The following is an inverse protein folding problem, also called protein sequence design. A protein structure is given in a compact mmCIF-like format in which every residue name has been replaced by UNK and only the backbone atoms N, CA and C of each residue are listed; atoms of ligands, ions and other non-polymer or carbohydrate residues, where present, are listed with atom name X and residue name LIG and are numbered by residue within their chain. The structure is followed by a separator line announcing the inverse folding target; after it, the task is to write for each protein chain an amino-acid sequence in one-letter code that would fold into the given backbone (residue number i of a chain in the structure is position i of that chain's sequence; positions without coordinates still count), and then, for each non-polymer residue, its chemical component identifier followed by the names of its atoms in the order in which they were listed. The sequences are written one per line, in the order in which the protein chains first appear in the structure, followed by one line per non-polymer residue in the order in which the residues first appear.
data_IF_603764923099
#
_entry.id   IF_603764923099
#
_cell.length_a   1.000
_cell.length_b   1.000
_cell.length_c   1.000
_cell.angle_alpha   90.00
_cell.angle_beta   90.00
_cell.angle_gamma   90.00
#
_symmetry.space_group_name_H-M   'P 1'
#
loop_
_entity.id
_entity.type
_entity.pdbx_description
1 polymer ?
#
# COMPACT_ATOMS: atom_id res chain seq x y z
N UNK A 1 -15.34 14.73 0.30
CA UNK A 1 -14.41 14.35 1.07
C UNK A 1 -15.09 13.69 2.36
N UNK A 2 -15.01 12.36 2.17
CA UNK A 2 -15.57 11.76 3.51
C UNK A 2 -15.06 12.46 4.95
N UNK A 3 -15.31 13.18 5.81
CA UNK A 3 -15.13 13.23 7.47
C UNK A 3 -14.84 14.65 7.54
N UNK A 4 -14.58 15.13 6.66
CA UNK A 4 -13.87 16.76 6.72
C UNK A 4 -14.93 17.46 6.23
N UNK A 5 -15.42 18.34 7.53
CA UNK A 5 -16.68 19.44 7.43
C UNK A 5 -16.32 20.66 6.47
N UNK A 6 -17.17 20.99 5.65
CA UNK A 6 -16.39 22.01 5.11
C UNK A 6 -16.20 23.29 6.19
N UNK A 7 -15.00 24.07 5.29
CA UNK A 7 -14.48 24.95 6.21
C UNK A 7 -15.69 26.48 6.26
N UNK A 8 -15.18 27.66 7.25
CA UNK A 8 -15.97 28.87 7.30
C UNK A 8 -15.89 29.37 6.09
N UNK A 9 -16.98 29.79 5.82
CA UNK A 9 -17.44 30.71 4.59
C UNK A 9 -16.80 32.02 4.45
N UNK A 10 -16.02 32.65 3.24
CA UNK A 10 -15.15 33.68 3.37
C UNK A 10 -15.98 34.84 2.49
N UNK A 11 -16.98 34.73 1.69
CA UNK A 11 -18.00 35.57 1.04
C UNK A 11 -19.77 35.31 1.58
N UNK A 12 -19.71 36.32 2.58
CA UNK A 12 -21.38 36.67 2.42
C UNK A 12 -22.30 36.31 1.11
N UNK A 13 -23.12 35.40 2.17
CA UNK A 13 -23.58 34.67 1.01
C UNK A 13 -24.02 33.49 -0.12
N UNK A 14 -23.16 33.15 0.62
CA UNK A 14 -22.11 32.08 -0.17
C UNK A 14 -22.23 30.55 0.89
N UNK A 15 -23.03 30.83 2.07
CA UNK A 15 -23.24 30.12 3.23
C UNK A 15 -23.72 28.61 2.72
N UNK A 16 -23.24 27.64 2.45
CA UNK A 16 -23.74 26.65 2.51
C UNK A 16 -23.96 25.32 3.70
N UNK A 17 -23.83 26.35 4.66
CA UNK A 17 -23.94 25.13 6.09
C UNK A 17 -25.76 24.58 5.98
N UNK A 18 -26.38 25.30 5.60
CA UNK A 18 -28.02 24.93 5.60
C UNK A 18 -28.45 24.08 4.38
N UNK A 19 -27.45 23.72 3.25
CA UNK A 19 -27.76 23.25 2.09
C UNK A 19 -27.57 21.69 2.34
N UNK A 20 -28.54 20.78 2.02
CA UNK A 20 -28.34 19.12 2.19
C UNK A 20 -28.76 19.08 1.53
N UNK A 21 -28.42 17.81 0.52
CA UNK A 21 -28.64 16.74 -0.59
C UNK A 21 -29.25 15.88 0.06
N UNK A 22 -29.23 15.16 1.53
CA UNK A 22 -29.53 14.02 1.94
C UNK A 22 -29.75 13.87 3.41
N UNK A 23 -30.70 13.44 3.97
CA UNK A 23 -30.54 12.93 5.41
C UNK A 23 -29.61 12.07 6.08
N UNK A 24 -28.20 12.52 6.40
CA UNK A 24 -27.38 11.55 6.97
C UNK A 24 -27.98 10.27 7.90
N UNK A 25 -28.93 10.54 8.77
CA UNK A 25 -29.17 9.84 9.95
C UNK A 25 -30.27 8.68 8.92
N UNK A 26 -31.05 9.28 8.02
CA UNK A 26 -31.93 8.09 7.40
C UNK A 26 -31.15 7.49 6.85
N UNK A 27 -29.58 8.21 5.92
CA UNK A 27 -28.80 7.44 5.40
C UNK A 27 -28.38 5.87 5.56
N UNK A 28 -28.15 6.54 6.79
CA UNK A 28 -27.46 5.64 8.32
C UNK A 28 -28.44 4.17 8.19
N UNK A 29 -29.54 4.53 8.63
CA UNK A 29 -30.43 3.46 8.48
C UNK A 29 -30.67 3.00 7.23
N UNK A 30 -30.55 3.10 6.05
CA UNK A 30 -30.83 2.66 5.26
C UNK A 30 -29.40 1.74 5.00
N UNK A 31 -28.46 2.20 4.85
CA UNK A 31 -27.03 1.53 4.86
C UNK A 31 -27.50 0.51 5.41
N UNK A 32 -27.80 0.16 6.60
CA UNK A 32 -27.71 -1.00 8.30
C UNK A 32 -28.72 -1.88 7.22
N UNK A 33 -29.68 -1.47 6.69
CA UNK A 33 -31.52 -2.26 6.28
C UNK A 33 -30.57 -2.71 5.06
N UNK A 34 -30.00 -2.15 4.07
CA UNK A 34 -29.17 -2.57 2.90
C UNK A 34 -28.25 -3.95 3.19
N UNK A 35 -27.27 -3.49 3.95
CA UNK A 35 -26.25 -4.71 4.44
C UNK A 35 -26.48 -5.23 5.29
N UNK A 36 -28.35 -5.84 5.93
CA UNK A 36 -28.76 -6.75 6.26
C UNK A 36 -29.87 -7.77 5.05
N UNK A 37 -29.88 -6.80 4.16
CA UNK A 37 -30.44 -8.11 3.14
C UNK A 37 -29.52 -8.36 2.10
N UNK A 38 -27.97 -7.90 2.07
CA UNK A 38 -27.00 -8.26 1.32
C UNK A 38 -26.55 -9.64 1.96
N UNK A 39 -26.56 -9.61 3.25
CA UNK A 39 -25.62 -10.46 4.16
C UNK A 39 -26.93 -12.02 4.45
N UNK A 40 -27.89 -11.62 4.22
CA UNK A 40 -29.57 -12.40 3.58
C UNK A 40 -29.08 -13.20 2.22
N UNK A 41 -28.91 -12.58 1.17
CA UNK A 41 -28.49 -12.86 -0.31
C UNK A 41 -27.57 -14.29 0.09
N UNK A 42 -26.60 -13.71 0.80
CA UNK A 42 -25.11 -14.12 0.88
C UNK A 42 -25.14 -15.51 1.50
N UNK A 43 -26.41 -15.95 2.47
CA UNK A 43 -26.18 -17.06 3.83
C UNK A 43 -25.86 -18.11 3.10
N UNK A 44 -26.40 -18.68 1.94
CA UNK A 44 -25.51 -19.62 1.82
C UNK A 44 -24.40 -19.98 1.32
N UNK A 45 -23.55 -18.65 0.66
CA UNK A 45 -21.97 -19.12 0.89
C UNK A 45 -21.23 -18.99 2.45
N UNK A 46 -22.11 -18.68 2.86
CA UNK A 46 -21.59 -17.72 4.43
C UNK A 46 -21.52 -19.31 4.99
N UNK A 47 -21.83 -20.25 5.28
CA UNK A 47 -21.78 -21.75 5.58
C UNK A 47 -20.56 -22.13 5.45
N UNK A 48 -19.48 -22.07 4.52
CA UNK A 48 -18.19 -21.83 4.18
C UNK A 48 -17.15 -21.33 5.62
N UNK A 49 -17.75 -20.07 6.64
CA UNK A 49 -17.30 -19.87 7.82
C UNK A 49 -16.74 -20.59 8.87
N UNK A 50 -17.88 -21.69 8.81
CA UNK A 50 -17.63 -22.79 10.04
C UNK A 50 -17.82 -22.22 11.07
N UNK A 51 -17.54 -21.21 11.41
CA UNK A 51 -17.26 -20.36 13.02
C UNK A 51 -18.97 -19.63 13.31
N UNK A 52 -19.13 -19.01 14.66
CA UNK A 52 -19.88 -17.63 14.62
C UNK A 52 -19.15 -16.97 14.58
N UNK A 53 -19.98 -15.86 14.24
CA UNK A 53 -19.30 -14.60 14.12
C UNK A 53 -20.74 -13.41 14.66
N UNK A 54 -20.16 -12.33 15.20
CA UNK A 54 -21.04 -11.51 15.99
C UNK A 54 -20.38 -10.28 15.36
N UNK A 55 -21.50 -9.67 14.36
CA UNK A 55 -21.27 -7.89 14.02
C UNK A 55 -21.89 -7.17 14.81
N UNK A 56 -21.42 -6.08 15.03
CA UNK A 56 -21.89 -4.47 15.17
C UNK A 56 -21.81 -3.42 14.18
N UNK A 57 -22.86 -2.79 13.73
CA UNK A 57 -22.70 -1.65 12.67
C UNK A 57 -22.91 -0.56 13.52
N UNK A 58 -22.03 0.36 13.71
CA UNK A 58 -21.53 1.33 14.25
C UNK A 58 -22.23 0.89 15.66
N UNK A 59 -23.08 2.06 16.41
CA UNK A 59 -23.67 1.63 17.66
C UNK A 59 -25.04 1.04 18.09
N UNK A 60 -25.45 0.87 16.58
CA UNK A 60 -26.71 -0.70 16.23
C UNK A 60 -26.14 -1.70 17.45
N UNK A 61 -27.51 -2.61 18.20
CA UNK A 61 -27.05 -3.72 18.79
C UNK A 61 -26.24 -4.65 17.92
N UNK A 62 -25.42 -5.54 18.53
CA UNK A 62 -24.73 -6.54 17.90
C UNK A 62 -25.83 -7.65 17.16
N UNK A 63 -25.54 -8.68 16.17
CA UNK A 63 -25.92 -9.73 15.71
C UNK A 63 -25.28 -10.71 15.46
N UNK A 64 -25.69 -11.96 15.24
CA UNK A 64 -24.62 -13.22 14.77
C UNK A 64 -25.19 -13.62 13.48
N UNK A 65 -23.89 -14.23 13.00
CA UNK A 65 -23.76 -15.04 11.87
C UNK A 65 -23.23 -16.90 12.28
N UNK A 66 -24.52 -17.67 13.01
CA UNK A 66 -24.18 -19.25 13.19
C UNK A 66 -24.25 -19.66 11.53
N UNK A 67 -22.57 -20.10 11.63
CA UNK A 67 -22.33 -20.87 10.60
C UNK A 67 -21.37 -22.42 10.95
N UNK A 68 -21.43 -22.46 12.29
CA UNK A 68 -20.65 -24.16 12.59
C UNK A 68 -21.19 -25.34 12.10
N UNK A 69 -22.76 -25.60 12.03
CA UNK A 69 -22.76 -26.39 11.08
C UNK A 69 -22.37 -26.78 9.69
N UNK A 70 -22.33 -25.71 9.17
CA UNK A 70 -22.01 -25.40 7.18
C UNK A 70 -23.02 -24.65 6.54
N UNK A 71 -24.22 -24.50 7.21
CA UNK A 71 -25.64 -23.83 6.66
C UNK A 71 -25.44 -22.51 7.96
N UNK A 72 -25.25 -21.44 7.37
CA UNK A 72 -25.25 -19.77 7.61
C UNK A 72 -26.51 -20.08 7.97
N UNK A 73 -26.90 -19.19 9.61
CA UNK A 73 -28.33 -18.27 9.93
C UNK A 73 -27.75 -17.51 10.59
N UNK A 74 -29.06 -16.43 10.77
CA UNK A 74 -28.57 -14.75 11.00
C UNK A 74 -29.72 -14.97 12.59
N UNK A 75 -28.58 -14.70 13.66
CA UNK A 75 -29.33 -14.56 15.36
C UNK A 75 -29.57 -13.36 15.80
N UNK A 76 -30.27 -12.98 16.20
CA UNK A 76 -30.92 -11.52 16.81
C UNK A 76 -29.73 -11.71 18.40
N UNK A 77 -29.54 -12.82 18.52
CA UNK A 77 -28.68 -13.23 19.92
C UNK A 77 -28.54 -14.18 20.29
N UNK A 78 -27.17 -14.38 20.66
CA UNK A 78 -26.37 -15.69 20.89
C UNK A 78 -26.14 -15.66 22.28
N UNK A 79 -25.93 -16.86 23.03
CA UNK A 79 -25.25 -16.79 24.59
C UNK A 79 -23.98 -17.38 24.23
N UNK A 80 -23.16 -17.81 23.33
CA UNK A 80 -22.47 -18.39 22.97
C UNK A 80 -21.20 -17.54 22.81
N UNK A 81 -19.90 -17.31 23.27
CA UNK A 81 -18.77 -16.72 22.69
C UNK A 81 -18.48 -16.53 21.58
N UNK A 82 -18.55 -15.50 20.64
CA UNK A 82 -17.95 -15.89 19.15
C UNK A 82 -16.81 -16.25 19.02
N UNK A 83 -16.52 -16.55 17.94
CA UNK A 83 -15.07 -17.03 17.23
C UNK A 83 -14.22 -15.77 17.24
N UNK A 84 -15.40 -14.87 16.56
CA UNK A 84 -14.95 -13.55 15.90
C UNK A 84 -15.82 -12.44 15.84
N UNK A 85 -15.40 -11.16 16.47
CA UNK A 85 -16.36 -9.92 16.76
C UNK A 85 -15.73 -9.22 15.77
N UNK A 86 -16.81 -8.34 15.04
CA UNK A 86 -16.85 -7.38 13.75
C UNK A 86 -17.91 -6.69 13.98
N UNK A 87 -16.47 -5.02 14.26
CA UNK A 87 -17.49 -3.86 14.39
C UNK A 87 -16.95 -3.41 13.38
N UNK A 88 -17.92 -2.53 12.19
CA UNK A 88 -17.65 -2.24 10.78
C UNK A 88 -19.13 -1.29 10.55
N UNK A 89 -18.47 -0.71 9.41
CA UNK A 89 -19.60 0.14 8.82
C UNK A 89 -20.41 0.07 7.95
N UNK A 90 -22.00 0.17 7.85
CA UNK A 90 -22.57 -1.17 7.15
C UNK A 90 -22.66 -0.56 5.49
N UNK A 91 -22.14 0.44 5.14
CA UNK A 91 -21.77 0.82 4.20
C UNK A 91 -20.69 0.25 2.90
N UNK A 92 -19.92 -0.53 4.40
CA UNK A 92 -18.66 -1.19 3.85
C UNK A 92 -18.89 -2.78 2.98
N UNK A 93 -20.01 -3.35 3.50
CA UNK A 93 -21.02 -4.59 3.65
C UNK A 93 -20.89 -4.37 2.02
N UNK A 94 -22.04 -2.88 1.66
CA UNK A 94 -22.31 -2.58 0.07
C UNK A 94 -21.02 -2.33 -0.68
N UNK A 95 -20.59 -1.97 0.04
CA UNK A 95 -19.21 -1.56 -1.32
C UNK A 95 -18.06 -2.93 -1.77
N UNK A 96 -18.47 -3.48 -0.42
CA UNK A 96 -17.73 -5.25 -0.60
C UNK A 96 -18.75 -6.01 -1.99
N UNK A 97 -19.51 -6.16 -1.51
CA UNK A 97 -20.70 -6.46 -2.70
C UNK A 97 -20.48 -6.05 -4.28
N UNK A 98 -20.57 -4.83 -4.23
CA UNK A 98 -20.54 -3.82 -5.61
C UNK A 98 -18.81 -4.04 -5.70
N UNK A 99 -18.11 -4.33 -5.30
CA UNK A 99 -16.46 -4.48 -5.42
C UNK A 99 -15.84 -2.93 -6.03
N UNK A 100 -16.32 -2.41 -4.72
CA UNK A 100 -16.25 -0.86 -4.34
C UNK A 100 -14.65 -1.03 -3.95
N UNK A 101 -14.67 -1.42 -2.76
CA UNK A 101 -13.70 -1.67 -1.43
C UNK A 101 -13.15 -2.99 -1.39
N UNK A 102 -12.23 -3.28 -1.56
CA UNK A 102 -11.44 -4.38 -1.74
C UNK A 102 -11.42 -4.64 0.49
N UNK A 103 -11.74 -5.78 0.68
CA UNK A 103 -12.24 -6.39 2.05
C UNK A 103 -11.14 -6.28 2.72
N UNK A 104 -10.04 -6.86 2.79
CA UNK A 104 -8.99 -6.59 3.78
C UNK A 104 -8.41 -5.21 4.24
N UNK A 105 -8.53 -3.79 3.02
CA UNK A 105 -8.38 -2.57 3.04
C UNK A 105 -9.36 -2.61 3.71
N UNK A 106 -10.99 -2.24 3.68
CA UNK A 106 -12.33 -1.99 4.30
C UNK A 106 -11.89 -2.40 6.02
N UNK A 107 -11.68 -3.51 6.05
CA UNK A 107 -11.99 -4.31 7.29
C UNK A 107 -10.34 -3.65 8.69
N UNK A 108 -9.54 -3.16 7.66
CA UNK A 108 -8.16 -2.67 8.87
C UNK A 108 -7.96 -0.98 8.40
N UNK A 109 -8.47 -0.67 7.66
CA UNK A 109 -8.34 0.74 6.96
C UNK A 109 -8.63 1.62 8.45
N UNK A 110 -9.89 1.67 8.31
CA UNK A 110 -10.66 2.02 9.98
C UNK A 110 -10.12 1.93 11.13
N UNK A 111 -9.36 0.82 11.44
CA UNK A 111 -8.65 -0.04 12.47
C UNK A 111 -7.29 0.80 13.23
N UNK A 112 -6.48 0.89 11.55
CA UNK A 112 -5.13 2.13 12.03
C UNK A 112 -5.31 3.46 12.63
N UNK A 113 -6.70 3.80 12.88
CA UNK A 113 -6.96 5.83 12.90
C UNK A 113 -7.78 4.92 14.17
N UNK A 114 -8.87 3.95 14.74
CA UNK A 114 -9.21 3.72 16.12
C UNK A 114 -9.57 1.92 15.88
N UNK A 115 -8.79 1.74 17.46
CA UNK A 115 -8.10 0.40 17.84
C UNK A 115 -9.63 -0.43 17.84
N UNK A 116 -10.82 0.21 17.94
CA UNK A 116 -11.26 -0.36 18.43
C UNK A 116 -12.73 -1.17 17.73
N UNK A 117 -11.80 -0.79 15.83
CA UNK A 117 -12.01 -1.27 14.78
C UNK A 117 -11.52 -2.33 14.28
N UNK A 118 -10.56 -2.46 15.34
CA UNK A 118 -10.11 -4.13 14.38
C UNK A 118 -10.91 -5.08 14.73
N UNK A 119 -10.55 -6.07 13.98
CA UNK A 119 -11.82 -7.34 14.27
C UNK A 119 -10.51 -8.25 15.34
N UNK A 120 -11.78 -9.08 16.50
CA UNK A 120 -11.29 -9.01 17.34
C UNK A 120 -11.47 -11.21 17.41
N UNK A 121 -10.84 -11.71 17.94
CA UNK A 121 -11.17 -13.27 17.92
C UNK A 121 -9.70 -13.93 16.76
N UNK A 122 -11.09 -14.84 16.19
CA UNK A 122 -9.85 -15.62 14.80
C UNK A 122 -10.16 -14.20 13.81
N UNK A 123 -9.35 -13.34 13.27
CA UNK A 123 -9.72 -12.50 12.25
C UNK A 123 -9.42 -13.29 11.17
N UNK A 124 -8.77 -14.15 10.46
CA UNK A 124 -9.60 -14.89 9.68
C UNK A 124 -10.91 -14.98 9.15
N UNK A 125 -11.69 -15.22 9.87
CA UNK A 125 -13.32 -15.38 9.68
C UNK A 125 -13.68 -14.18 9.43
N UNK A 126 -13.18 -13.01 9.66
CA UNK A 126 -13.96 -11.66 10.07
C UNK A 126 -13.34 -11.19 8.28
N UNK A 127 -12.06 -12.01 7.79
CA UNK A 127 -11.93 -11.30 6.25
C UNK A 127 -12.65 -12.47 5.35
N UNK A 128 -12.52 -13.59 5.68
CA UNK A 128 -13.29 -14.49 4.79
C UNK A 128 -14.92 -14.20 5.13
N UNK A 129 -15.71 -13.49 5.43
CA UNK A 129 -16.89 -12.99 5.97
C UNK A 129 -17.02 -12.30 4.88
N UNK A 130 -16.02 -11.11 4.79
CA UNK A 130 -15.64 -9.83 3.81
C UNK A 130 -15.70 -10.71 2.24
N UNK A 131 -14.98 -11.35 2.49
CA UNK A 131 -14.18 -12.42 0.61
C UNK A 131 -15.57 -12.37 0.24
N UNK A 132 -16.56 -13.52 1.10
CA UNK A 132 -17.44 -14.29 0.61
C UNK A 132 -18.79 -13.13 0.12
N UNK A 133 -18.78 -11.95 0.69
CA UNK A 133 -19.42 -10.48 0.27
C UNK A 133 -19.47 -10.51 -1.17
N UNK A 134 -18.13 -10.30 -1.30
CA UNK A 134 -17.59 -9.43 -3.21
C UNK A 134 -18.85 -10.73 -4.41
N UNK A 135 -18.46 -10.46 -5.00
CA UNK A 135 -18.73 -10.66 -6.67
C UNK A 135 -18.11 -11.60 -7.16
N UNK A 136 -16.96 -11.79 -6.90
CA UNK A 136 -15.99 -13.36 -7.37
C UNK A 136 -14.90 -12.90 -5.71
N UNK A 137 -15.07 -14.05 -5.16
CA UNK A 137 -14.20 -14.43 -3.32
C UNK A 137 -13.11 -14.85 -4.32
N UNK A 138 -12.03 -14.23 -3.50
CA UNK A 138 -10.85 -14.57 -3.78
C UNK A 138 -10.52 -15.88 -3.16
N UNK A 139 -9.58 -16.83 -4.16
CA UNK A 139 -9.17 -17.73 -3.64
C UNK A 139 -7.54 -17.51 -2.87
N UNK A 140 -7.12 -18.45 -1.99
CA UNK A 140 -5.73 -18.81 -1.92
C UNK A 140 -4.76 -18.86 -2.30
N UNK A 141 -3.82 -18.04 -2.47
CA UNK A 141 -2.53 -18.01 -2.64
C UNK A 141 -1.92 -19.79 -2.71
N UNK A 142 -1.19 -20.45 -3.75
CA UNK A 142 -0.40 -21.43 -3.98
C UNK A 142 1.04 -21.19 -3.02
N UNK A 143 0.95 -22.36 -1.82
CA UNK A 143 2.24 -21.81 -1.12
C UNK A 143 3.74 -22.27 -2.42
N UNK A 144 4.81 -21.79 -1.84
CA UNK A 144 5.89 -21.63 -2.58
C UNK A 144 6.43 -23.03 -3.17
N UNK A 145 6.32 -23.83 -2.27
CA UNK A 145 6.68 -25.18 -2.18
C UNK A 145 5.43 -26.10 -4.05
N UNK A 146 4.66 -25.55 -3.92
CA UNK A 146 3.72 -26.32 -4.98
C UNK A 146 4.50 -25.59 -6.07
N UNK A 147 5.38 -24.84 -6.80
CA UNK A 147 6.02 -24.52 -7.69
C UNK A 147 7.11 -25.38 -8.31
N UNK A 148 6.93 -25.94 -9.37
CA UNK A 148 8.06 -26.95 -9.96
C UNK A 148 9.55 -25.63 -10.07
N UNK A 149 9.51 -24.86 -9.77
CA UNK A 149 10.50 -23.74 -9.64
C UNK A 149 10.09 -22.48 -9.77
N UNK A 150 11.46 -21.61 -8.66
CA UNK A 150 11.10 -20.61 -8.69
C UNK A 150 12.22 -19.69 -8.99
N UNK A 151 11.61 -17.89 -9.22
CA UNK A 151 12.83 -17.02 -9.63
C UNK A 151 14.20 -16.92 -8.60
N UNK A 152 15.46 -17.00 -9.54
CA UNK A 152 16.67 -16.64 -8.82
C UNK A 152 17.32 -16.11 -9.67
N UNK A 153 18.13 -15.40 -8.85
CA UNK A 153 19.04 -14.21 -8.92
C UNK A 153 19.56 -14.48 -10.09
N UNK A 154 19.50 -13.65 -11.39
CA UNK A 154 20.04 -13.52 -12.70
C UNK A 154 20.69 -12.36 -13.18
N UNK A 155 21.21 -12.30 -14.22
CA UNK A 155 21.66 -11.19 -15.18
C UNK A 155 20.91 -10.76 -16.30
N UNK A 156 20.07 -12.39 -17.00
CA UNK A 156 19.14 -12.20 -17.83
C UNK A 156 17.65 -11.09 -17.44
N UNK A 157 18.35 -10.09 -17.71
CA UNK A 157 17.02 -9.35 -17.86
C UNK A 157 15.43 -9.65 -18.45
N UNK A 158 15.75 -10.47 -19.59
CA UNK A 158 14.35 -11.24 -20.60
C UNK A 158 13.98 -12.12 -19.36
N UNK A 159 14.93 -12.97 -18.77
CA UNK A 159 14.47 -13.87 -17.90
C UNK A 159 13.64 -13.29 -16.64
N UNK A 160 14.03 -12.00 -16.00
CA UNK A 160 13.59 -11.36 -14.91
C UNK A 160 12.27 -11.53 -15.46
N UNK A 161 12.12 -10.17 -16.64
CA UNK A 161 10.80 -9.88 -17.04
C UNK A 161 9.81 -11.22 -17.27
N UNK A 162 10.76 -12.23 -17.60
CA UNK A 162 9.69 -13.56 -18.04
C UNK A 162 8.95 -14.19 -15.86
N UNK A 163 10.05 -14.13 -15.07
CA UNK A 163 9.65 -14.25 -13.46
C UNK A 163 8.68 -13.52 -13.25
N UNK A 164 8.52 -12.00 -13.59
CA UNK A 164 7.42 -11.04 -13.04
C UNK A 164 6.41 -11.52 -13.34
N UNK A 165 6.35 -11.50 -14.81
CA UNK A 165 5.05 -12.10 -15.35
C UNK A 165 4.50 -13.28 -14.81
N UNK A 166 5.20 -14.50 -14.79
CA UNK A 166 4.70 -15.86 -14.23
C UNK A 166 4.38 -15.74 -12.38
N UNK A 167 5.58 -15.12 -11.66
CA UNK A 167 5.56 -15.16 -10.52
C UNK A 167 5.36 -13.75 -9.62
N UNK A 168 5.09 -12.76 -10.65
CA UNK A 168 5.14 -11.60 -9.61
C UNK A 168 6.44 -10.79 -9.63
N UNK A 169 7.47 -11.52 -9.27
CA UNK A 169 8.59 -11.02 -8.77
C UNK A 169 9.70 -11.72 -9.89
N UNK A 170 10.94 -10.77 -9.96
CA UNK A 170 12.29 -11.15 -10.60
C UNK A 170 13.28 -10.77 -9.49
N UNK A 171 14.89 -11.38 -9.79
CA UNK A 171 15.70 -10.99 -8.86
C UNK A 171 17.08 -11.03 -9.69
N UNK A 172 17.42 -9.07 -10.45
CA UNK A 172 18.22 -8.60 -11.33
C UNK A 172 19.39 -8.86 -10.46
N UNK A 173 20.69 -9.72 -10.82
CA UNK A 173 21.85 -10.08 -9.87
C UNK A 173 22.74 -9.04 -10.07
N UNK A 174 23.54 -8.86 -9.30
CA UNK A 174 25.42 -8.06 -9.71
C UNK A 174 24.48 -6.59 -10.47
N UNK A 175 23.74 -5.69 -9.90
CA UNK A 175 22.69 -4.80 -9.94
C UNK A 175 23.97 -3.49 -9.70
N UNK A 176 24.04 -3.96 -8.75
CA UNK A 176 25.77 -3.03 -7.70
C UNK A 176 26.77 -3.68 -7.74
N UNK A 177 28.21 -3.43 -7.76
CA UNK A 177 29.33 -3.69 -7.38
C UNK A 177 29.04 -3.65 -6.05
N UNK A 178 30.75 -4.71 -5.18
CA UNK A 178 30.65 -4.68 -4.31
C UNK A 178 30.91 -3.19 -3.68
N UNK A 179 31.87 -2.77 -4.42
CA UNK A 179 32.02 -0.55 -3.90
C UNK A 179 30.98 0.02 -4.19
N UNK A 180 30.12 -0.34 -4.80
CA UNK A 180 28.87 0.77 -4.79
C UNK A 180 27.57 0.40 -3.62
N UNK A 181 28.00 -1.26 -3.33
CA UNK A 181 26.88 -1.57 -2.15
C UNK A 181 27.24 -0.97 -1.00
N UNK A 182 29.00 -0.58 -0.60
CA UNK A 182 29.24 -0.02 0.23
C UNK A 182 29.28 1.19 0.57
N UNK A 183 29.33 1.85 -0.82
CA UNK A 183 29.13 2.96 -0.49
C UNK A 183 27.23 3.38 -0.04
N UNK A 184 26.61 2.81 -0.82
CA UNK A 184 24.62 3.15 -0.45
C UNK A 184 24.70 2.57 1.09
N UNK A 185 25.15 1.64 1.11
CA UNK A 185 24.83 1.24 2.84
C UNK A 185 25.37 1.68 3.94
N UNK A 186 26.72 2.62 3.79
CA UNK A 186 26.88 3.57 4.84
C UNK A 186 26.21 4.73 4.90
N UNK A 187 25.94 5.13 3.28
CA UNK A 187 25.14 6.49 3.13
C UNK A 187 23.65 6.21 4.12
N UNK A 188 22.91 4.98 3.75
CA UNK A 188 21.59 4.55 4.38
C UNK A 188 22.06 4.58 6.10
N UNK A 189 23.24 4.23 6.34
CA UNK A 189 23.42 3.95 8.14
C UNK A 189 23.63 5.06 8.65
N UNK A 190 24.37 6.13 7.95
CA UNK A 190 24.76 7.50 8.48
C UNK A 190 23.66 8.42 8.50
N UNK A 191 22.45 8.25 7.63
CA UNK A 191 21.36 8.90 7.42
C UNK A 191 20.29 7.99 8.14
N UNK A 192 20.56 7.00 8.75
CA UNK A 192 19.87 6.59 10.09
C UNK A 192 20.16 7.10 11.61
N UNK A 193 21.61 6.99 11.46
CA UNK A 193 22.22 7.53 12.70
C UNK A 193 21.82 9.04 12.94
N UNK A 194 22.08 9.66 12.06
CA UNK A 194 21.64 11.05 12.07
C UNK A 194 20.17 11.64 12.24
N UNK A 195 19.41 10.89 12.26
CA UNK A 195 17.91 10.80 12.14
C UNK A 195 17.71 10.07 13.88
N UNK A 196 18.56 9.38 14.14
CA UNK A 196 18.30 8.99 15.49
C UNK A 196 18.57 10.00 16.52
N UNK A 197 19.96 10.39 16.24
CA UNK A 197 20.21 11.61 17.00
C UNK A 197 19.84 13.10 17.03
N UNK A 198 18.85 13.37 15.76
CA UNK A 198 18.20 14.08 15.69
C UNK A 198 17.04 13.87 16.55
N UNK A 199 16.56 12.86 16.80
CA UNK A 199 15.48 12.32 17.76
C UNK A 199 14.22 12.11 16.52
N UNK A 200 14.34 12.37 15.08
CA UNK A 200 12.93 12.24 13.80
C UNK A 200 13.02 10.62 13.51
N UNK A 201 13.76 9.36 13.90
CA UNK A 201 14.18 8.06 13.33
C UNK A 201 12.89 7.90 13.54
N UNK A 202 11.69 7.17 12.82
CA UNK A 202 10.92 6.14 12.73
C UNK A 202 11.24 4.71 12.49
N UNK A 203 10.78 4.55 13.40
CA UNK A 203 10.81 2.90 13.92
C UNK A 203 9.37 1.97 13.72
N UNK A 204 9.79 1.14 13.61
CA UNK A 204 9.20 -0.19 12.95
C UNK A 204 9.31 -1.69 13.87
N UNK A 205 8.64 -2.76 13.64
CA UNK A 205 9.07 -4.10 13.61
C UNK A 205 8.28 -4.78 14.80
N UNK A 206 7.45 -3.99 15.73
CA UNK A 206 6.90 -4.94 16.90
C UNK A 206 6.90 -4.17 17.98
N UNK A 207 6.86 -4.30 19.12
CA UNK A 207 6.39 -3.55 20.61
C UNK A 207 7.99 -2.95 20.95
N UNK A 208 9.20 -3.52 20.56
CA UNK A 208 10.31 -3.13 20.53
C UNK A 208 11.20 -1.91 19.43
N UNK A 209 10.12 -1.88 18.54
CA UNK A 209 10.51 -0.63 17.66
C UNK A 209 12.16 -1.43 16.98
N UNK A 210 12.36 -2.62 16.59
CA UNK A 210 14.16 -2.64 16.09
C UNK A 210 14.15 -2.16 14.79
N UNK A 211 13.25 -2.28 13.80
CA UNK A 211 13.45 -1.41 12.70
C UNK A 211 13.78 -0.30 12.50
N UNK A 212 14.19 0.21 11.17
CA UNK A 212 13.95 2.02 11.07
C UNK A 212 13.95 2.21 9.63
N UNK A 213 12.99 2.94 9.50
CA UNK A 213 12.65 3.25 8.15
C UNK A 213 13.02 4.63 7.62
N UNK A 214 13.66 4.95 6.55
CA UNK A 214 14.31 6.30 6.06
C UNK A 214 13.31 6.87 4.90
N UNK A 215 12.56 7.89 5.30
CA UNK A 215 11.73 8.99 4.20
C UNK A 215 12.97 9.96 3.22
N UNK A 216 11.68 9.72 2.16
CA UNK A 216 12.49 10.79 0.90
C UNK A 216 13.68 10.91 1.06
N UNK A 217 14.37 9.84 0.47
CA UNK A 217 16.01 9.66 0.04
C UNK A 217 16.66 10.56 -0.74
N UNK A 218 15.39 11.27 -1.26
CA UNK A 218 15.88 12.19 -2.61
C UNK A 218 16.22 13.32 -2.09
N UNK A 219 16.23 13.69 -0.48
CA UNK A 219 16.59 14.62 0.05
C UNK A 219 17.81 14.20 0.83
N UNK A 220 18.62 13.40 0.78
CA UNK A 220 19.58 12.72 1.94
C UNK A 220 21.04 13.01 1.59
N UNK A 221 21.40 13.02 0.30
CA UNK A 221 22.71 12.55 -0.17
C UNK A 221 22.68 12.63 -1.48
N UNK A 222 24.02 12.78 -2.15
CA UNK A 222 24.50 12.94 -3.59
C UNK A 222 24.28 11.39 -4.28
N UNK A 223 24.63 10.35 -3.08
CA UNK A 223 24.51 8.95 -3.62
C UNK A 223 23.14 8.40 -3.87
N UNK A 224 22.29 8.66 -3.22
CA UNK A 224 20.81 8.59 -3.65
C UNK A 224 20.18 8.98 -4.69
N UNK A 225 20.92 10.13 -4.99
CA UNK A 225 20.48 10.87 -6.39
C UNK A 225 20.93 9.99 -8.01
N UNK A 226 22.10 9.92 -7.25
CA UNK A 226 23.09 9.07 -7.82
C UNK A 226 22.28 7.87 -8.84
N UNK A 227 22.18 6.73 -7.79
CA UNK A 227 20.93 5.91 -7.87
C UNK A 227 19.99 6.28 -8.65
N UNK A 228 19.17 7.13 -8.99
CA UNK A 228 18.17 7.56 -9.92
C UNK A 228 18.60 7.11 -11.59
N UNK A 229 19.89 7.56 -11.66
CA UNK A 229 20.65 6.94 -12.75
C UNK A 229 20.98 6.00 -13.46
N UNK A 230 20.31 4.83 -11.95
CA UNK A 230 20.73 3.42 -12.58
C UNK A 230 20.12 2.65 -13.75
N UNK A 231 20.56 2.53 -14.68
CA UNK A 231 19.98 1.94 -16.05
C UNK A 231 18.72 0.73 -15.89
N UNK A 232 18.72 -0.10 -15.19
CA UNK A 232 17.94 -1.23 -14.63
C UNK A 232 16.21 -0.11 -14.50
N UNK A 233 16.38 0.93 -14.69
CA UNK A 233 15.28 1.52 -14.11
C UNK A 233 14.95 1.86 -15.32
N UNK A 234 15.24 2.34 -16.53
CA UNK A 234 15.37 2.18 -17.93
C UNK A 234 14.77 1.11 -18.40
N UNK A 235 14.98 -0.16 -18.14
CA UNK A 235 15.07 -1.67 -18.47
C UNK A 235 13.22 -1.66 -18.16
N UNK A 236 13.35 -1.34 -16.74
CA UNK A 236 12.46 -2.67 -16.39
C UNK A 236 10.90 -1.64 -15.85
N UNK A 237 10.85 -0.07 -15.63
CA UNK A 237 10.03 0.55 -15.19
C UNK A 237 9.00 0.90 -16.74
N UNK A 238 9.83 1.60 -17.80
CA UNK A 238 9.03 1.68 -18.56
C UNK A 238 8.58 0.26 -19.53
N UNK A 239 8.74 -1.07 -19.64
CA UNK A 239 8.33 -1.74 -19.71
C UNK A 239 6.84 -2.52 -18.87
N UNK A 240 6.87 -2.08 -17.62
CA UNK A 240 6.04 -2.77 -17.02
C UNK A 240 4.57 -1.65 -16.77
N UNK A 241 5.30 -0.02 -16.63
CA UNK A 241 4.52 0.50 -16.43
C UNK A 241 4.29 1.77 -17.11
N UNK A 242 5.06 1.69 -18.49
CA UNK A 242 5.05 2.70 -19.81
C UNK A 242 5.64 4.10 -19.11
N UNK A 243 6.25 4.94 -20.16
CA UNK A 243 7.04 5.32 -20.56
C UNK A 243 6.85 6.69 -19.43
N UNK A 244 6.03 7.11 -18.25
CA UNK A 244 5.64 7.94 -17.41
C UNK A 244 5.18 7.94 -16.47
N UNK A 245 6.12 7.03 -15.97
CA UNK A 245 6.01 6.50 -14.49
C UNK A 245 6.00 7.28 -13.21
N UNK A 246 6.41 8.05 -12.47
CA UNK A 246 6.63 8.81 -11.50
C UNK A 246 6.95 7.33 -9.89
N UNK A 247 7.96 8.52 -9.20
CA UNK A 247 8.13 7.57 -8.14
C UNK A 247 7.44 7.84 -7.08
N UNK A 248 6.55 7.29 -6.50
CA UNK A 248 5.70 7.35 -5.47
C UNK A 248 6.54 7.27 -4.13
N UNK A 249 6.91 6.30 -3.84
CA UNK A 249 8.51 6.73 -2.38
C UNK A 249 9.63 6.17 -2.78
N UNK A 250 10.71 6.85 -2.22
CA UNK A 250 12.03 6.26 -2.43
C UNK A 250 12.37 6.60 -1.27
N UNK A 251 12.78 5.22 -0.46
CA UNK A 251 12.35 4.98 1.14
C UNK A 251 14.33 4.02 0.95
N UNK A 252 14.76 3.44 2.47
CA UNK A 252 15.47 2.81 3.18
C UNK A 252 14.90 2.11 4.15
N UNK A 253 14.98 1.34 4.15
CA UNK A 253 14.57 -0.35 5.48
C UNK A 253 15.59 -0.54 5.78
N UNK A 254 15.88 -0.44 7.08
CA UNK A 254 16.92 -1.56 8.56
C UNK A 254 16.15 -2.40 9.15
N UNK A 255 16.00 -3.74 8.81
CA UNK A 255 15.36 -4.29 9.31
C UNK A 255 16.61 -5.19 10.33
N UNK A 256 16.43 -5.20 11.95
CA UNK A 256 17.03 -5.92 12.74
C UNK A 256 16.44 -7.09 13.45
N UNK A 257 17.19 -7.87 13.96
CA UNK A 257 17.08 -8.85 14.83
C UNK A 257 16.16 -8.84 15.95
N UNK A 258 14.62 -9.45 16.05
CA UNK A 258 13.65 -9.44 17.14
C UNK A 258 12.50 -8.71 16.55
N UNK A 259 12.61 -8.48 15.37
CA UNK A 259 11.20 -7.72 14.16
C UNK A 259 10.25 -8.90 14.28
N UNK A 260 9.23 -8.42 14.38
CA UNK A 260 7.61 -9.42 13.79
C UNK A 260 7.89 -8.95 12.31
N UNK A 261 7.18 -9.81 11.79
CA UNK A 261 6.89 -10.16 10.21
C UNK A 261 5.53 -8.84 10.33
N UNK A 262 6.04 -8.19 8.91
CA UNK A 262 5.10 -7.17 8.55
C UNK A 262 3.72 -8.00 8.04
N UNK A 263 2.46 -7.41 8.48
CA UNK A 263 1.15 -7.96 7.71
C UNK A 263 1.23 -8.23 6.12
N UNK A 264 0.86 -9.05 5.79
CA UNK A 264 0.79 -9.12 4.20
C UNK A 264 0.05 -8.39 3.55
N UNK A 265 0.58 -7.66 2.39
CA UNK A 265 -0.05 -6.68 1.65
C UNK A 265 0.46 -6.76 0.36
N UNK A 266 -0.52 -6.01 -0.31
CA UNK A 266 -0.18 -5.57 -1.90
C UNK A 266 0.32 -4.02 -2.01
N UNK A 267 0.89 -3.50 -2.40
CA UNK A 267 1.29 -2.43 -2.40
C UNK A 267 0.39 -1.56 -3.51
N UNK A 268 -1.14 -2.06 -3.85
CA UNK A 268 -1.90 -1.75 -5.04
C UNK A 268 -3.22 -1.23 -3.84
N UNK A 269 -3.30 -2.11 -3.09
CA UNK A 269 -4.30 -2.20 -1.79
C UNK A 269 -4.97 -0.98 -1.04
N UNK A 270 -4.31 -0.16 -1.40
CA UNK A 270 -5.23 1.61 -1.07
C UNK A 270 -5.88 1.73 -2.65
N UNK A 271 -5.59 1.49 -3.59
CA UNK A 271 -6.33 1.63 -5.09
C UNK A 271 -7.80 1.24 -5.16
N UNK A 272 -8.73 2.00 -5.14
CA UNK A 272 -9.89 2.10 -4.84
C UNK A 272 -10.97 2.50 -5.94
N UNK A 273 -11.92 1.53 -7.10
CA UNK A 273 -12.32 -0.01 -6.44
C UNK A 273 -10.82 -1.09 -7.24
N UNK A 274 -11.12 -2.10 -5.88
CA UNK A 274 -9.97 -3.15 -6.45
C UNK A 274 -9.70 -3.43 -8.26
N UNK A 275 -8.76 -3.03 -8.51
CA UNK A 275 -8.37 -3.73 -9.89
C UNK A 275 -7.31 -4.38 -9.66
N UNK A 276 -7.37 -5.60 -10.52
CA UNK A 276 -6.66 -6.69 -10.32
C UNK A 276 -6.13 -7.20 -11.64
N UNK A 277 -6.52 -6.80 -12.75
CA UNK A 277 -5.92 -7.49 -14.40
C UNK A 277 -4.76 -6.10 -14.50
N UNK A 278 -4.37 -4.75 -13.91
CA UNK A 278 -3.36 -4.46 -14.26
C UNK A 278 -2.91 -3.61 -12.81
N UNK A 279 -1.48 -3.74 -12.95
CA UNK A 279 -0.40 -3.44 -11.83
C UNK A 279 -0.43 -2.00 -12.27
N UNK A 280 -0.47 -1.26 -11.13
CA UNK A 280 -0.11 0.28 -11.05
C UNK A 280 1.03 0.77 -10.89
N UNK A 281 1.80 0.01 -10.01
CA UNK A 281 3.27 0.55 -9.75
C UNK A 281 4.11 -1.19 -9.84
N UNK A 282 5.37 -1.12 -9.84
CA UNK A 282 6.91 -1.79 -9.62
C UNK A 282 7.60 -1.30 -8.61
N UNK A 283 7.98 -2.07 -7.73
CA UNK A 283 9.10 -1.82 -6.48
C UNK A 283 10.49 -2.39 -6.94
N UNK A 284 11.55 -1.92 -7.06
CA UNK A 284 12.43 -2.06 -7.04
C UNK A 284 13.49 -1.79 -5.87
N UNK A 285 13.90 -2.82 -5.66
CA UNK A 285 14.34 -3.22 -4.46
C UNK A 285 16.26 -3.37 -4.08
N UNK A 286 16.82 -2.45 -4.04
CA UNK A 286 18.43 -2.69 -3.87
C UNK A 286 18.68 -3.64 -2.77
N UNK A 287 19.55 -4.75 -2.55
CA UNK A 287 19.86 -5.45 -1.55
C UNK A 287 21.11 -4.46 -1.62
N UNK A 288 21.77 -4.16 0.03
CA UNK A 288 22.57 -3.79 0.64
C UNK A 288 23.65 -4.46 1.63
N UNK A 289 23.15 -5.43 1.81
CA UNK A 289 23.14 -7.30 2.45
C UNK A 289 22.86 -8.10 1.99
N UNK A 290 23.22 -9.35 2.02
CA UNK A 290 22.87 -10.62 1.62
C UNK A 290 21.41 -10.84 2.22
N UNK A 291 20.71 -11.15 1.11
CA UNK A 291 19.31 -11.65 1.87
C UNK A 291 18.97 -13.05 1.90
N UNK A 292 18.41 -13.09 3.39
CA UNK A 292 18.11 -14.42 4.01
C UNK A 292 17.18 -14.86 4.30
N UNK A 293 16.36 -16.45 4.22
CA UNK A 293 15.85 -16.66 5.03
C UNK A 293 15.79 -15.86 6.58
N UNK A 294 16.61 -16.56 7.07
CA UNK A 294 16.95 -16.06 8.23
C UNK A 294 17.13 -14.29 9.13
N UNK A 295 17.37 -13.43 8.07
CA UNK A 295 18.03 -12.17 8.63
C UNK A 295 16.43 -10.96 8.12
N UNK A 296 15.19 -11.87 7.87
CA UNK A 296 14.20 -11.30 7.75
C UNK A 296 13.74 -10.97 6.40
N UNK A 297 14.38 -11.82 5.43
CA UNK A 297 14.09 -11.08 3.78
C UNK A 297 13.13 -11.23 3.16
N UNK A 298 12.61 -10.59 1.99
CA UNK A 298 11.42 -9.54 1.40
C UNK A 298 10.17 -11.26 1.54
N UNK A 299 9.21 -11.38 1.81
CA UNK A 299 8.63 -12.79 1.76
C UNK A 299 7.57 -12.49 0.33
N UNK A 300 7.64 -13.57 -0.04
CA UNK A 300 5.91 -13.29 -1.17
C UNK A 300 5.29 -14.66 -1.36
N UNK A 301 4.09 -14.23 -2.06
CA UNK A 301 3.63 -15.80 -2.91
C UNK A 301 3.55 -15.75 -3.92
N UNK A 302 4.68 -16.25 -4.69
CA UNK A 302 4.69 -16.27 -6.19
C UNK A 302 3.73 -16.65 -6.67
N UNK A 303 3.40 -15.69 -7.96
CA UNK A 303 2.08 -15.97 -8.84
C UNK A 303 1.13 -15.48 -8.57
N UNK A 304 0.41 -14.91 -7.06
CA UNK A 304 -0.12 -14.45 -6.53
C UNK A 304 -0.92 -13.20 -7.12
N UNK A 305 -0.23 -12.32 -8.03
CA UNK A 305 -1.08 -11.24 -8.72
C UNK A 305 -1.74 -11.72 -9.76
N UNK A 306 -1.74 -12.89 -9.98
CA UNK A 306 -2.78 -13.61 -10.85
C UNK A 306 -4.14 -13.67 -10.72
N UNK A 307 -4.88 -12.83 -10.92
CA UNK A 307 -6.14 -13.13 -10.56
C UNK A 307 -6.94 -12.58 -9.04
N UNK A 308 -8.06 -13.33 -8.77
CA UNK A 308 -8.58 -12.77 -7.38
C UNK A 308 -7.67 -13.58 -6.52
N UNK A 309 -6.60 -13.65 -6.51
CA UNK A 309 -5.80 -14.42 -4.93
C UNK A 309 -5.85 -13.34 -3.89
N UNK A 310 -5.86 -13.63 -2.74
CA UNK A 310 -5.67 -12.97 -1.53
C UNK A 310 -5.54 -13.95 -0.21
N UNK A 311 -4.43 -13.84 0.61
CA UNK A 311 -4.15 -14.78 1.50
C UNK A 311 -5.16 -14.91 2.74
N UNK A 312 -5.80 -15.76 2.88
CA UNK A 312 -6.56 -15.90 4.32
C UNK A 312 -6.55 -15.60 5.56
N UNK A 313 -5.57 -15.39 5.94
CA UNK A 313 -4.40 -15.06 6.95
C UNK A 313 -3.25 -13.28 6.63
N UNK A 314 -3.48 -12.29 6.93
CA UNK A 314 -2.89 -11.22 6.41
C UNK A 314 -1.33 -11.51 7.65
N UNK A 315 -1.81 -12.06 8.56
CA UNK A 315 -0.47 -11.92 10.32
C UNK A 315 0.28 -12.92 10.15
N UNK A 316 0.30 -13.54 8.87
CA UNK A 316 1.46 -15.32 9.14
C UNK A 316 1.88 -15.06 7.73
N UNK A 317 3.36 -15.30 7.67
CA UNK A 317 4.04 -15.77 6.81
C UNK A 317 4.26 -16.66 5.74
N UNK A 318 3.59 -17.67 6.46
CA UNK A 318 3.43 -19.15 6.42
C UNK A 318 3.01 -19.64 4.60
N UNK A 319 3.86 -20.74 3.93
CA UNK A 319 2.91 -21.21 2.49
C UNK A 319 3.76 -19.81 1.70
N UNK A 320 4.74 -18.56 1.99
CA UNK A 320 5.51 -17.88 1.20
C UNK A 320 6.94 -18.10 0.86
N UNK A 321 7.42 -17.52 0.26
CA UNK A 321 9.34 -17.76 0.37
C UNK A 321 9.78 -16.12 0.12
N UNK A 322 11.26 -16.82 1.44
CA UNK A 322 12.07 -15.15 0.90
C UNK A 322 12.68 -14.97 -0.69
N UNK A 323 12.19 -13.81 -1.03
CA UNK A 323 13.33 -13.66 -2.52
C UNK A 323 14.65 -13.45 -2.19
N UNK A 324 15.47 -14.62 -1.58
CA UNK A 324 16.60 -14.41 -1.30
C UNK A 324 17.43 -14.10 -2.61
N UNK A 325 18.82 -13.41 -2.12
CA UNK A 325 20.35 -12.97 -3.21
C UNK A 325 21.22 -12.26 -2.37
N UNK A 326 22.44 -12.69 -3.09
CA UNK A 326 23.19 -11.69 -2.67
C UNK A 326 23.08 -10.46 -2.59
N UNK A 327 24.33 -9.48 -1.45
CA UNK A 327 24.31 -8.38 -1.76
C UNK A 327 24.69 -7.57 -3.02
N UNK A 328 23.71 -6.67 -3.40
CA UNK A 328 24.25 -5.85 -4.89
C UNK A 328 23.14 -6.43 -6.07
N UNK A 329 21.71 -7.49 -5.67
CA UNK A 329 21.11 -7.66 -6.26
C UNK A 329 20.03 -6.85 -6.21
N UNK A 330 18.93 -6.45 -7.33
CA UNK A 330 17.62 -6.06 -7.20
C UNK A 330 16.71 -6.82 -7.53
N UNK A 331 15.62 -6.92 -6.02
CA UNK A 331 14.61 -7.13 -6.12
C UNK A 331 13.39 -6.49 -7.37
N UNK A 332 12.92 -7.02 -7.82
CA UNK A 332 11.73 -6.55 -8.91
C UNK A 332 10.53 -6.95 -8.89
N UNK A 333 9.67 -6.04 -8.28
CA UNK A 333 7.82 -7.12 -8.22
C UNK A 333 6.85 -6.28 -8.81
N UNK A 334 5.83 -6.44 -9.32
CA UNK A 334 4.71 -5.68 -9.21
C UNK A 334 3.87 -5.63 -8.30
N UNK A 335 3.04 -4.65 -8.02
CA UNK A 335 2.16 -3.46 -7.14
C UNK A 335 1.02 -4.74 -6.45
N UNK A 336 0.95 -5.83 -7.43
CA UNK A 336 -0.20 -6.73 -6.73
C UNK A 336 0.29 -7.99 -6.18
N UNK A 337 1.45 -7.72 -5.89
CA UNK A 337 2.20 -9.54 -5.39
C UNK A 337 2.01 -8.98 -4.19
N UNK A 338 1.12 -9.97 -3.50
CA UNK A 338 1.32 -10.60 -1.81
C UNK A 338 2.64 -10.31 -1.23
N UNK A 339 3.01 -9.53 -0.53
CA UNK A 339 4.14 -9.82 -0.23
C UNK A 339 4.62 -9.26 1.49
N UNK A 340 5.47 -9.59 2.10
CA UNK A 340 5.90 -8.68 3.38
C UNK A 340 7.16 -8.73 3.64
N UNK A 341 7.45 -8.06 4.89
CA UNK A 341 9.10 -8.20 5.59
C UNK A 341 8.70 -9.70 6.47
N UNK A 342 10.14 -10.46 6.28
CA UNK A 342 9.32 -11.64 7.13
C UNK A 342 10.45 -11.29 8.58
N UNK A 343 10.07 -12.30 9.27
CA UNK A 343 11.26 -12.25 10.80
C UNK A 343 12.21 -12.39 10.58
N UNK A 344 13.34 -11.27 10.89
CA UNK A 344 14.47 -11.42 11.81
C UNK A 344 14.98 -12.05 13.06
N UNK A 345 15.16 -13.54 12.76
CA UNK A 345 15.66 -14.20 14.15
C UNK A 345 17.10 -14.78 13.92
N UNK A 346 17.80 -13.39 13.41
CA UNK A 346 19.54 -14.05 13.78
C UNK A 346 19.66 -13.07 14.89
N UNK A 347 20.80 -13.47 15.43
CA UNK A 347 20.55 -12.54 16.88
C UNK A 347 21.90 -11.52 16.92
N UNK A 348 22.04 -10.89 15.38
CA UNK A 348 23.07 -9.81 15.15
C UNK A 348 23.10 -9.37 13.83
N UNK A 349 23.16 -8.05 13.15
CA UNK A 349 23.30 -7.46 12.55
C UNK A 349 22.41 -6.48 11.73
N UNK A 350 22.61 -5.60 10.29
CA UNK A 350 21.36 -5.18 10.09
C UNK A 350 21.27 -5.82 8.44
N UNK A 351 20.10 -5.65 8.11
CA UNK A 351 19.48 -5.82 6.56
C UNK A 351 18.99 -4.78 6.55
N UNK A 352 19.68 -3.74 5.66
CA UNK A 352 19.34 -2.64 4.74
C UNK A 352 18.98 -2.48 3.47
N UNK A 353 18.34 -1.95 3.29
CA UNK A 353 17.71 -2.17 1.78
C UNK A 353 16.83 -1.05 1.35
N UNK A 354 17.45 -0.91 0.02
CA UNK A 354 16.61 1.19 -0.56
C UNK A 354 15.41 0.46 -1.34
N UNK A 355 14.07 1.02 -1.07
CA UNK A 355 12.78 0.70 -1.90
C UNK A 355 12.59 2.08 -2.83
N UNK A 356 12.73 1.46 -4.09
CA UNK A 356 12.31 2.49 -4.97
C UNK A 356 10.48 2.18 -5.80
N UNK A 357 9.98 2.92 -5.58
CA UNK A 357 8.60 2.33 -5.67
C UNK A 357 7.85 3.50 -6.88
N UNK A 358 8.11 2.89 -7.93
CA UNK A 358 7.50 3.62 -8.87
C UNK A 358 5.73 3.31 -9.54
N UNK A 359 5.02 4.44 -9.74
CA UNK A 359 3.56 3.96 -10.31
C UNK A 359 3.39 4.82 -11.44
N UNK A 360 2.02 4.54 -11.99
CA UNK A 360 1.76 5.21 -13.27
C UNK A 360 1.43 6.83 -13.09
N UNK A 361 1.78 7.26 -13.74
CA UNK A 361 1.51 8.94 -13.92
C UNK A 361 0.21 9.60 -13.41
N UNK A 362 -0.78 9.00 -13.49
CA UNK A 362 -2.52 9.15 -13.09
C UNK A 362 -2.96 8.39 -11.45
N UNK A 363 -1.75 8.16 -11.22
CA UNK A 363 -2.12 7.74 -9.75
C UNK A 363 -1.43 8.12 -8.52
N UNK A 364 -2.04 8.83 -7.44
CA UNK A 364 -1.52 9.98 -6.56
C UNK A 364 -0.22 9.07 -5.79
N UNK A 365 0.75 9.59 -5.80
CA UNK A 365 1.81 9.34 -5.20
C UNK A 365 2.11 9.65 -3.69
N UNK A 366 2.03 8.37 -3.07
CA UNK A 366 2.33 8.29 -1.49
C UNK A 366 3.13 9.23 -0.72
N UNK A 367 4.39 9.53 -1.01
CA UNK A 367 4.72 10.78 -0.89
C UNK A 367 4.55 12.23 -1.65
N UNK A 368 4.20 13.00 -0.94
CA UNK A 368 3.70 14.34 -1.70
C UNK A 368 4.85 15.00 -2.35
N UNK A 369 6.11 14.67 -3.47
CA UNK A 369 6.97 15.26 -4.18
C UNK A 369 7.32 16.31 -3.84
N UNK A 370 5.72 17.29 -4.08
CA UNK A 370 5.72 18.68 -4.48
C UNK A 370 6.11 19.76 -3.18
N UNK A 371 5.87 18.77 -2.05
CA UNK A 371 6.21 19.65 -0.99
C UNK A 371 7.37 18.95 -0.01
N UNK A 372 7.68 17.59 -0.49
CA UNK A 372 8.23 17.08 0.67
C UNK A 372 9.87 17.51 -0.04
N UNK A 373 10.37 17.48 -1.48
CA UNK A 373 11.78 17.93 -2.21
C UNK A 373 12.08 19.28 -1.63
N UNK A 374 13.11 19.50 -0.87
CA UNK A 374 13.95 20.52 -0.29
C UNK A 374 14.57 21.38 -1.43
N UNK A 375 14.25 22.52 -0.95
CA UNK A 375 14.70 23.88 -1.98
C UNK A 375 16.03 23.84 -2.50
N UNK A 376 17.21 23.33 -1.30
CA UNK A 376 18.26 23.28 -1.43
C UNK A 376 18.79 21.98 -2.59
N UNK A 377 17.97 21.11 -2.83
CA UNK A 377 18.37 19.69 -3.55
C UNK A 377 17.71 20.00 -5.15
N UNK A 378 16.76 21.06 -5.31
CA UNK A 378 15.70 21.32 -6.37
C UNK A 378 17.35 21.52 -7.75
N UNK A 379 18.01 22.71 -7.51
CA UNK A 379 19.24 22.73 -8.25
C UNK A 379 20.23 21.39 -9.04
N UNK A 380 20.12 20.80 -8.13
CA UNK A 380 20.97 19.12 -8.37
C UNK A 380 19.85 18.17 -9.15
N UNK A 381 18.53 18.31 -9.25
CA UNK A 381 18.30 17.84 -9.66
C UNK A 381 18.26 17.60 -11.56
N UNK A 382 18.51 16.68 -12.23
CA UNK A 382 18.74 16.34 -13.23
C UNK A 382 17.49 16.52 -14.29
N UNK A 383 17.00 16.75 -15.20
CA UNK A 383 15.37 16.73 -16.06
C UNK A 383 14.74 15.26 -15.88
N UNK A 384 15.48 13.71 -15.80
CA UNK A 384 15.43 13.06 -15.16
C UNK A 384 14.92 12.56 -13.89
N UNK A 385 15.47 13.02 -12.81
CA UNK A 385 15.07 13.39 -11.56
C UNK A 385 13.73 14.17 -11.48
N UNK A 386 13.47 15.26 -12.23
CA UNK A 386 12.52 15.53 -12.27
C UNK A 386 11.39 15.21 -12.98
N UNK A 387 11.44 14.69 -14.42
CA UNK A 387 10.46 13.41 -14.36
C UNK A 387 9.94 12.29 -13.77
N UNK A 388 11.25 11.83 -13.18
CA UNK A 388 10.60 10.49 -12.15
C UNK A 388 9.68 11.20 -11.01
N UNK A 389 9.97 12.34 -10.67
CA UNK A 389 9.25 13.04 -9.65
C UNK A 389 7.62 13.25 -9.61
N UNK A 390 7.38 13.55 -11.12
CA UNK A 390 6.27 14.07 -11.12
C UNK A 390 6.36 15.41 -11.63
N UNK A 391 7.31 16.53 -12.25
CA UNK A 391 7.47 17.57 -12.19
C UNK A 391 7.15 17.99 -14.17
N UNK A 392 7.24 16.86 -14.79
CA UNK A 392 7.45 16.60 -15.92
C UNK A 392 5.66 16.38 -16.59
N UNK A 393 5.10 17.39 -17.72
CA UNK A 393 3.68 17.20 -18.06
C UNK A 393 4.32 16.26 -19.37
N UNK A 394 2.70 15.36 -18.91
CA UNK A 394 2.46 13.73 -19.82
C UNK A 394 0.93 14.13 -20.22
N UNK A 395 0.68 14.19 -21.54
CA UNK A 395 -0.61 14.62 -22.06
C UNK A 395 -1.17 15.74 -21.60
N UNK A 396 -2.13 15.66 -20.91
CA UNK A 396 -2.97 17.02 -19.96
C UNK A 396 -2.33 16.59 -18.52
N UNK A 397 -1.27 15.82 -17.91
CA UNK A 397 -1.57 15.51 -16.54
C UNK A 397 -0.22 16.40 -16.18
N UNK A 398 -0.11 17.09 -15.26
CA UNK A 398 0.87 17.29 -14.59
C UNK A 398 0.89 18.69 -14.59
N UNK A 399 0.15 19.57 -15.45
CA UNK A 399 0.62 21.08 -15.49
C UNK A 399 0.09 21.82 -14.45
N UNK A 400 1.01 23.36 -14.66
CA UNK A 400 0.36 24.02 -13.71
C UNK A 400 -0.14 25.74 -14.15
N UNK A 401 -1.29 26.12 -14.08
CA UNK A 401 -1.99 27.22 -14.27
C UNK A 401 -2.43 26.89 -15.78
N UNK A 402 -3.11 25.65 -15.80
CA UNK A 402 -3.44 25.33 -16.91
C UNK A 402 -2.79 24.89 -18.37
N UNK A 403 -1.49 24.94 -18.09
CA UNK A 403 -0.23 25.27 -18.86
C UNK A 403 -0.27 23.05 -19.03
N UNK A 404 -0.76 22.54 -19.75
CA UNK A 404 -0.17 20.90 -20.22
C UNK A 404 0.31 20.17 -20.93
N UNK A 405 1.06 21.21 -22.02
CA UNK A 405 1.62 20.83 -23.17
C UNK A 405 2.98 20.10 -23.10
N UNK A 406 3.17 18.52 -23.67
CA UNK A 406 3.94 17.54 -23.69
C UNK A 406 5.20 18.32 -23.44
N UNK A 407 6.59 17.84 -22.47
CA UNK A 407 7.78 18.32 -22.95
C UNK A 407 8.10 19.24 -21.79
N UNK A 408 7.15 19.98 -21.02
CA UNK A 408 7.63 21.28 -20.11
C UNK A 408 7.84 20.76 -18.62
N UNK A 409 9.38 20.44 -18.27
CA UNK A 409 8.99 20.79 -16.49
C UNK A 409 8.33 22.15 -15.79
N UNK A 410 7.49 21.29 -14.80
CA UNK A 410 6.91 22.71 -14.39
C UNK A 410 7.38 23.15 -13.29
N UNK A 411 7.12 24.76 -13.05
CA UNK A 411 7.64 25.55 -11.93
C UNK A 411 6.60 26.28 -11.14
N UNK A 412 7.08 26.49 -9.66
CA UNK A 412 6.41 27.34 -8.75
C UNK A 412 5.93 28.73 -10.22
N UNK A 413 5.15 29.19 -10.52
CA UNK A 413 4.51 30.42 -10.92
C UNK A 413 4.03 31.36 -9.69
N UNK A 414 4.61 32.99 -9.74
CA UNK A 414 3.62 33.90 -9.04
C UNK A 414 2.25 33.99 -9.59
N UNK A 415 1.31 33.70 -8.65
CA UNK A 415 0.02 33.90 -8.98
C UNK A 415 -0.16 35.77 -9.75
N UNK A 416 -1.08 35.93 -10.78
CA UNK A 416 -1.13 37.84 -11.03
C UNK A 416 -2.24 38.52 -9.96
N UNK A 417 -1.34 39.52 -9.30
CA UNK A 417 -2.46 40.13 -8.28
C UNK A 417 -2.56 39.68 -7.22
N UNK A 418 -3.14 40.53 -6.21
CA UNK A 418 -3.81 39.92 -5.07
C UNK A 418 -4.70 39.32 -5.15
N UNK A 419 -5.10 38.37 -4.30
CA UNK A 419 -6.34 37.55 -4.23
C UNK A 419 -7.51 39.17 -4.03
N UNK A 420 -8.81 38.72 -4.32
CA UNK A 420 -8.84 39.34 -4.72
C UNK A 420 -10.06 40.46 -3.55
N UNK A 421 -9.92 41.77 -3.39
CA UNK A 421 -10.00 42.14 -2.52
C UNK A 421 -11.86 41.81 -1.75
N UNK A 422 -12.16 41.74 -1.26
CA UNK A 422 -13.57 42.22 -0.74
C UNK A 422 -14.01 43.20 -1.52
N UNK A 423 -15.32 42.42 -2.29
CA UNK A 423 -16.16 43.55 -2.94
C UNK A 423 -17.35 44.64 -1.55
N UNK A 424 -16.97 45.57 -2.11
CA UNK A 424 -16.98 46.58 -1.11
C UNK A 424 -18.61 47.13 -1.89
N UNK A 425 -19.80 46.73 -1.45
CA UNK A 425 -21.24 47.60 -1.65
C UNK A 425 -21.43 48.64 -2.17
N UNK A 426 -21.55 49.57 -3.34
CA UNK A 426 -22.39 50.49 -3.85
C UNK A 426 -23.13 50.94 -2.66
N UNK A 427 -22.20 52.49 -1.91
CA UNK A 427 -23.39 53.01 -1.21
C UNK A 427 -24.79 53.45 -1.78
#
# INVERSE_FOLDING_TARGET
MAGVAPGKTYTPGLDFSNQSYSNLSQKFETDVKTAHDIIREKLPLLGELKALLQITFGDKPPFWIDARSGTATILESCSDEPDTKLTIKPEYISQFYENKLEPRYGLFKDAFFNEASMPQGKVPVAIKFADLLTPVPPVAPKHADQFPRLPEATEDIEQVKRDIKEFGYGIVKNVLSPEQVAIMKKAVQEQAAGEREAGIAQVDGGATGPNQRIWTLINKGDDFLDLLNHPLIDEMVPWCLGEHAVITTYTANIARPGNVPMQLHTDQVAVQPPIRDLAFGMNMMFYLEDITEANGGTRVYPGSHIGPIAPPDIFTVEGTVAAAAPAGSCLVFESRLWHATGPNVEKSGERPVILLFFMRSFIRQQENNFLSLRKDVWPKLSDRHKRMLGFYTTGALGGVDGEVREGLFVEWKEGVGKMRAPHKPLA
#
